data_IF_769979215120
#
_entry.id   IF_769979215120
#
_cell.length_a   1.000
_cell.length_b   1.000
_cell.length_c   1.000
_cell.angle_alpha   90.00
_cell.angle_beta   90.00
_cell.angle_gamma   90.00
#
_symmetry.space_group_name_H-M   'P 1'
#
loop_
_entity.id
_entity.type
_entity.pdbx_description
1 polymer ?
#
# COMPACT_ATOMS: atom_id res chain seq x y z
N UNK A 1 -0.16 -11.81 1.75
CA UNK A 1 -0.96 -11.13 2.42
C UNK A 1 -1.12 -9.88 1.37
N UNK A 2 -2.15 -9.46 1.68
CA UNK A 2 -2.75 -8.48 0.33
C UNK A 2 -2.16 -7.10 0.23
N UNK A 3 -1.54 -6.85 -1.06
CA UNK A 3 -1.10 -5.08 -1.46
C UNK A 3 -1.94 -4.66 -2.69
N UNK A 4 -2.49 -4.20 -2.14
CA UNK A 4 -2.73 -2.82 -3.16
C UNK A 4 -1.36 -1.37 -3.71
N UNK A 5 -1.63 -1.62 -4.90
CA UNK A 5 -0.90 -0.97 -5.93
C UNK A 5 -1.93 0.19 -6.21
N UNK A 6 -1.73 1.42 -6.69
CA UNK A 6 -2.08 2.76 -7.04
C UNK A 6 -1.42 2.79 -8.28
N UNK A 7 -1.62 2.97 -9.30
CA UNK A 7 -0.69 2.90 -10.33
C UNK A 7 -1.01 4.28 -11.17
N UNK A 8 -0.02 4.28 -11.89
CA UNK A 8 0.31 5.41 -12.78
C UNK A 8 -1.49 5.16 -13.97
N UNK A 9 -2.16 6.06 -14.76
CA UNK A 9 -3.08 5.80 -15.81
C UNK A 9 -2.77 6.71 -17.27
N UNK A 10 -1.23 6.85 -16.90
CA UNK A 10 -0.59 7.70 -18.29
C UNK A 10 -0.69 5.98 -19.53
N UNK A 11 -0.52 5.21 -19.10
CA UNK A 11 0.04 3.88 -19.27
C UNK A 11 -0.97 2.74 -19.21
N UNK A 12 -1.58 2.29 -19.87
CA UNK A 12 -2.59 0.95 -19.62
C UNK A 12 -1.87 -0.38 -19.02
N UNK A 13 -0.76 -0.61 -19.70
CA UNK A 13 0.06 -1.95 -19.41
C UNK A 13 1.03 -1.92 -19.07
N UNK A 14 2.38 -0.51 -19.03
CA UNK A 14 3.51 -0.82 -18.46
C UNK A 14 3.63 -0.63 -17.03
N UNK A 15 3.11 0.00 -16.20
CA UNK A 15 2.96 -0.16 -14.76
C UNK A 15 2.56 -1.18 -14.14
N UNK A 16 1.69 -1.89 -14.51
CA UNK A 16 1.55 -3.40 -14.25
C UNK A 16 2.70 -4.40 -14.64
N UNK A 17 3.02 -4.14 -15.80
CA UNK A 17 4.14 -5.25 -16.03
C UNK A 17 5.59 -4.75 -14.85
N UNK A 18 5.49 -3.46 -14.57
CA UNK A 18 6.52 -3.16 -13.78
C UNK A 18 6.58 -3.53 -12.20
N UNK A 19 5.08 -3.59 -12.15
CA UNK A 19 5.23 -4.23 -10.49
C UNK A 19 5.52 -6.12 -10.59
N UNK A 20 5.01 -6.73 -11.60
CA UNK A 20 5.06 -8.40 -11.84
C UNK A 20 6.63 -8.52 -12.12
N UNK A 21 7.29 -7.45 -12.93
CA UNK A 21 8.87 -7.58 -12.92
C UNK A 21 9.26 -7.41 -11.72
N UNK A 22 8.97 -6.80 -10.59
CA UNK A 22 9.65 -6.37 -9.56
C UNK A 22 9.17 -7.51 -8.33
N UNK A 23 8.32 -8.02 -8.09
CA UNK A 23 7.56 -8.73 -7.42
C UNK A 23 8.23 -10.64 -7.90
N UNK A 24 8.70 -10.78 -9.43
CA UNK A 24 9.77 -11.71 -10.05
C UNK A 24 10.32 -11.61 -9.78
N UNK A 25 11.43 -10.15 -9.64
CA UNK A 25 12.82 -9.96 -9.44
C UNK A 25 13.36 -10.37 -7.72
N UNK A 26 12.33 -10.18 -7.03
CA UNK A 26 11.99 -10.48 -5.58
C UNK A 26 11.68 -11.91 -5.18
N UNK A 27 11.70 -12.42 -6.17
CA UNK A 27 10.97 -14.20 -6.21
C UNK A 27 9.90 -14.16 -5.04
N UNK A 28 8.67 -13.26 -5.20
CA UNK A 28 7.95 -13.46 -4.26
C UNK A 28 6.50 -13.90 -5.53
N UNK A 29 6.25 -15.12 -4.76
CA UNK A 29 4.82 -15.75 -5.39
C UNK A 29 3.95 -14.34 -4.91
N UNK A 30 3.02 -14.82 -6.34
CA UNK A 30 1.96 -13.94 -5.79
C UNK A 30 0.34 -14.18 -6.86
N UNK A 31 -0.94 -13.87 -6.19
CA UNK A 31 -2.16 -14.27 -7.04
C UNK A 31 -2.64 -12.83 -7.56
N UNK A 32 -2.77 -12.59 -9.06
CA UNK A 32 -3.37 -10.82 -9.33
C UNK A 32 -5.56 -11.45 -8.46
N UNK A 33 -5.20 -10.31 -8.06
CA UNK A 33 -7.04 -10.69 -7.24
C UNK A 33 -7.95 -9.68 -8.27
N UNK A 34 -7.32 -7.98 -8.56
CA UNK A 34 -7.83 -7.29 -9.48
C UNK A 34 -6.90 -6.30 -9.75
N UNK A 35 -7.50 -5.91 -11.20
CA UNK A 35 -7.21 -4.82 -12.09
C UNK A 35 -7.85 -3.64 -12.49
N UNK A 36 -8.27 -2.79 -12.08
CA UNK A 36 -9.20 -1.78 -12.81
C UNK A 36 -8.08 -0.67 -12.42
N UNK A 37 -8.73 0.39 -13.32
CA UNK A 37 -8.22 1.82 -13.60
C UNK A 37 -7.53 2.70 -12.82
N UNK A 38 -6.46 1.92 -12.95
CA UNK A 38 -5.07 2.62 -12.15
C UNK A 38 -4.73 1.71 -10.47
N UNK A 39 -5.92 1.01 -10.42
CA UNK A 39 -5.58 -0.11 -9.19
C UNK A 39 -5.18 -1.21 -9.26
N UNK A 40 -3.89 -1.83 -8.99
CA UNK A 40 -3.96 -3.55 -9.09
C UNK A 40 -3.83 -4.05 -7.38
N UNK A 41 -4.57 -5.25 -7.32
CA UNK A 41 -4.42 -5.78 -6.48
C UNK A 41 -3.64 -7.58 -6.33
N UNK A 42 -2.63 -7.34 -5.49
CA UNK A 42 -1.68 -9.07 -5.35
C UNK A 42 -2.24 -9.60 -3.60
N UNK A 43 -2.39 -10.92 -4.04
CA UNK A 43 -1.70 -11.61 -2.88
C UNK A 43 -0.86 -12.27 -2.76
N UNK A 44 0.27 -11.87 -1.77
CA UNK A 44 1.29 -12.31 -1.84
C UNK A 44 2.00 -12.81 -1.01
N UNK A 45 2.18 -14.46 -1.49
CA UNK A 45 2.36 -16.03 -0.31
C UNK A 45 2.99 -15.81 0.56
N UNK A 46 4.63 -15.13 0.45
CA UNK A 46 6.01 -15.50 1.32
C UNK A 46 6.18 -13.89 1.09
N UNK A 47 5.97 -13.13 1.29
CA UNK A 47 5.98 -11.42 1.41
C UNK A 47 5.65 -11.39 3.12
N UNK A 48 6.14 -10.29 3.32
CA UNK A 48 6.20 -9.93 4.90
C UNK A 48 6.34 -8.23 5.03
N UNK A 49 5.87 -7.12 5.35
CA UNK A 49 5.34 -6.04 5.62
C UNK A 49 6.76 -4.99 4.72
N UNK A 50 8.00 -5.73 4.81
CA UNK A 50 9.48 -5.03 4.07
C UNK A 50 9.26 -4.84 2.92
N UNK A 51 8.55 -5.92 2.18
CA UNK A 51 8.35 -5.95 0.91
C UNK A 51 7.72 -4.77 0.04
N UNK A 52 7.02 -3.87 0.96
CA UNK A 52 5.97 -2.75 0.57
C UNK A 52 7.62 -1.53 0.80
N UNK A 53 8.46 -1.55 1.65
CA UNK A 53 9.38 -0.32 1.39
C UNK A 53 10.69 -0.99 0.48
N UNK A 54 10.62 -2.13 0.18
CA UNK A 54 12.09 -2.55 -1.33
C UNK A 54 11.05 -2.14 -2.57
N UNK A 55 9.84 -2.78 -2.67
CA UNK A 55 9.03 -2.17 -3.52
C UNK A 55 8.93 -0.73 -3.84
N UNK A 56 8.82 0.19 -3.15
CA UNK A 56 8.60 2.04 -2.99
C UNK A 56 9.91 2.32 -3.33
N UNK A 57 11.54 1.36 -3.56
CA UNK A 57 12.42 2.00 -3.95
C UNK A 57 12.61 1.67 -4.99
N UNK A 58 11.52 0.94 -5.87
CA UNK A 58 12.01 0.15 -7.14
C UNK A 58 10.52 0.84 -8.13
N UNK A 59 9.39 0.87 -7.42
CA UNK A 59 8.51 0.70 -8.99
C UNK A 59 8.78 2.56 -9.28
N UNK A 60 8.65 3.05 -10.45
CA UNK A 60 8.57 4.46 -10.67
C UNK A 60 7.29 4.97 -11.43
N UNK A 61 6.50 3.57 -11.90
CA UNK A 61 4.79 4.25 -12.16
C UNK A 61 3.79 3.77 -11.41
N UNK A 62 4.04 3.86 -10.00
CA UNK A 62 3.22 3.58 -8.82
C UNK A 62 3.37 4.68 -7.46
N UNK A 63 2.14 5.12 -7.56
CA UNK A 63 1.96 6.23 -6.92
C UNK A 63 2.04 6.23 -5.18
N UNK A 64 1.53 4.30 -4.64
CA UNK A 64 1.01 4.20 -3.50
C UNK A 64 0.72 2.97 -3.58
N UNK A 65 1.50 2.08 -2.58
CA UNK A 65 1.72 0.63 -1.95
C UNK A 65 0.70 0.37 -0.55
N UNK A 66 -0.08 0.05 -0.32
CA UNK A 66 -1.03 -0.25 0.64
C UNK A 66 -1.23 -1.48 0.90
N UNK A 67 -1.39 -1.84 2.00
CA UNK A 67 -1.58 -3.07 2.85
C UNK A 67 -2.99 -3.53 3.09
N UNK A 68 -3.80 -4.16 2.66
CA UNK A 68 -5.13 -4.40 2.46
C UNK A 68 -5.34 -5.51 4.07
N UNK A 69 -6.05 -4.36 5.10
CA UNK A 69 -6.32 -5.07 6.21
C UNK A 69 -7.80 -5.36 6.20
N UNK A 70 -8.65 -5.23 5.43
CA UNK A 70 -10.15 -6.05 5.39
C UNK A 70 -11.22 -5.64 4.05
N UNK A 71 -11.91 -5.87 3.65
CA UNK A 71 -12.65 -5.46 2.34
C UNK A 71 -14.24 -5.95 3.10
N UNK A 72 -15.00 -4.61 2.39
CA UNK A 72 -16.78 -5.14 2.75
C UNK A 72 -17.59 -4.99 1.50
N UNK A 73 -18.54 -5.60 1.22
CA UNK A 73 -19.40 -5.05 -0.11
C UNK A 73 -19.91 -3.85 0.43
N UNK A 74 -20.02 -3.38 -0.75
CA UNK A 74 -21.21 -1.96 -0.45
C UNK A 74 -22.37 -2.23 -1.25
N UNK A 75 -23.45 -2.36 -0.54
CA UNK A 75 -24.55 -2.37 -0.50
C UNK A 75 -25.61 -1.45 -1.19
N UNK A 76 -25.06 -0.11 -1.11
CA UNK A 76 -25.52 0.58 -2.24
C UNK A 76 -26.52 1.83 -0.52
N UNK A 77 -26.54 1.02 0.53
CA UNK A 77 -26.95 1.82 1.61
C UNK A 77 -26.32 1.89 2.90
N UNK A 78 -26.03 3.40 2.86
CA UNK A 78 -24.95 3.81 3.57
C UNK A 78 -24.90 3.55 5.55
N UNK A 79 -26.28 3.08 5.66
CA UNK A 79 -25.96 2.20 7.15
C UNK A 79 -25.44 1.42 7.13
N UNK A 80 -25.89 0.07 6.21
CA UNK A 80 -25.19 -0.91 6.25
C UNK A 80 -23.71 -1.20 5.73
N UNK A 81 -23.13 -0.16 4.80
CA UNK A 81 -21.78 -0.16 4.52
C UNK A 81 -21.20 0.60 5.72
N UNK A 82 -21.54 1.16 6.40
CA UNK A 82 -20.85 1.73 7.95
C UNK A 82 -20.75 0.48 9.08
N UNK A 83 -22.49 0.14 8.93
CA UNK A 83 -21.79 -1.42 10.18
C UNK A 83 -20.88 -2.52 9.56
N UNK A 84 -20.46 -2.27 8.34
CA UNK A 84 -19.94 -3.77 7.59
C UNK A 84 -18.08 -3.56 7.53
N UNK A 85 -18.50 -2.37 7.40
CA UNK A 85 -16.85 -1.53 8.01
C UNK A 85 -16.18 -1.34 9.21
N UNK A 86 -17.48 -1.36 10.24
CA UNK A 86 -17.11 -1.25 11.83
C UNK A 86 -16.31 -2.76 11.70
N UNK A 87 -17.40 -3.77 11.47
CA UNK A 87 -16.72 -5.24 11.96
C UNK A 87 -15.47 -5.11 11.22
N UNK A 88 -15.41 -5.24 10.10
CA UNK A 88 -14.03 -4.98 9.19
C UNK A 88 -12.93 -4.69 10.18
N UNK A 89 -13.21 -3.29 10.88
CA UNK A 89 -12.24 -2.33 11.77
C UNK A 89 -11.49 -3.42 12.64
N UNK A 90 -12.90 -3.96 13.22
CA UNK A 90 -12.88 -4.70 14.51
C UNK A 90 -12.26 -6.04 14.55
N UNK A 91 -12.16 -6.38 13.15
CA UNK A 91 -11.52 -7.66 13.19
C UNK A 91 -10.58 -7.14 12.83
N UNK A 92 -9.87 -6.07 11.95
CA UNK A 92 -9.05 -5.58 11.61
C UNK A 92 -7.48 -5.51 12.81
N UNK A 93 -6.83 -6.71 12.97
CA UNK A 93 -5.71 -6.51 14.01
C UNK A 93 -4.96 -5.19 14.12
N UNK A 94 -5.44 -3.50 14.12
CA UNK A 94 -4.47 -2.46 13.82
C UNK A 94 -3.59 -1.99 14.97
N UNK A 95 -4.25 -2.72 16.01
CA UNK A 95 -3.54 -2.21 17.06
C UNK A 95 -2.08 -2.68 16.98
N UNK A 96 -2.27 -3.84 16.45
CA UNK A 96 -0.43 -4.73 16.54
C UNK A 96 0.11 -3.82 15.19
N UNK A 97 -0.36 -3.12 14.58
CA UNK A 97 0.10 -2.60 13.34
C UNK A 97 0.52 -1.39 13.84
N UNK A 98 -0.31 -0.59 14.72
CA UNK A 98 -0.16 0.57 15.36
C UNK A 98 0.29 0.54 16.83
N UNK A 99 2.21 0.78 16.61
CA UNK A 99 2.99 1.00 18.05
C UNK A 99 2.86 2.41 18.62
N UNK A 100 2.33 2.27 19.46
CA UNK A 100 2.36 3.32 20.29
C UNK A 100 2.90 4.73 20.18
N UNK A 101 4.00 4.62 19.90
CA UNK A 101 5.46 5.39 19.07
C UNK A 101 4.68 6.03 17.82
N UNK A 102 4.35 6.21 17.21
CA UNK A 102 3.70 6.74 16.09
C UNK A 102 2.44 7.39 16.00
N UNK A 103 2.39 8.39 15.56
CA UNK A 103 1.24 9.54 15.27
C UNK A 103 0.34 8.68 13.98
N UNK A 104 -0.47 8.12 13.70
CA UNK A 104 -1.25 7.59 13.10
C UNK A 104 -2.16 8.90 12.13
N UNK A 105 -2.37 8.71 10.36
CA UNK A 105 -3.79 9.31 10.42
C UNK A 105 -4.46 8.46 9.42
N UNK A 106 -5.51 8.64 9.09
CA UNK A 106 -6.32 8.13 8.33
C UNK A 106 -7.01 8.83 7.12
N UNK A 107 -6.57 8.38 5.69
CA UNK A 107 -7.00 9.06 4.90
C UNK A 107 -8.42 8.24 3.70
N UNK A 108 -9.20 8.79 3.79
CA UNK A 108 -10.44 8.12 2.88
C UNK A 108 -10.27 8.33 1.07
N UNK A 109 -10.68 7.41 0.69
CA UNK A 109 -10.78 8.25 -0.73
C UNK A 109 -11.72 7.46 -1.50
N UNK A 110 -12.57 8.37 -2.32
CA UNK A 110 -13.86 7.45 -2.80
C UNK A 110 -13.24 6.76 -3.90
N UNK A 111 -12.83 5.76 -4.11
CA UNK A 111 -12.95 4.58 -5.36
C UNK A 111 -13.69 3.88 -5.03
N UNK A 112 -14.09 3.08 -6.49
CA UNK A 112 -15.69 2.01 -6.38
C UNK A 112 -15.19 0.66 -5.31
N UNK A 113 -13.85 1.35 -4.57
CA UNK A 113 -13.46 -0.02 -3.54
C UNK A 113 -13.13 0.51 -2.12
N UNK A 114 -13.35 0.47 -1.18
CA UNK A 114 -12.74 1.32 0.36
C UNK A 114 -11.47 0.71 0.40
N UNK A 115 -10.45 1.21 -0.13
CA UNK A 115 -9.03 0.69 0.17
C UNK A 115 -8.67 1.48 1.12
N UNK A 116 -8.74 0.98 2.76
CA UNK A 116 -7.80 1.63 3.69
C UNK A 116 -6.10 1.64 3.80
N UNK A 117 -5.95 2.52 3.37
CA UNK A 117 -4.42 3.01 3.27
C UNK A 117 -3.96 3.28 4.36
N UNK A 118 -3.02 2.34 5.01
CA UNK A 118 -2.16 3.20 6.20
C UNK A 118 -0.81 3.40 5.47
N UNK A 119 -0.45 4.51 5.33
CA UNK A 119 1.12 5.41 5.74
C UNK A 119 1.77 4.82 6.90
N UNK A 120 2.72 3.47 6.16
CA UNK A 120 4.32 3.30 7.11
C UNK A 120 4.56 4.74 6.94
N UNK A 121 4.77 5.08 8.33
CA UNK A 121 5.73 6.56 8.21
C UNK A 121 7.21 6.42 7.84
N UNK A 122 7.35 7.05 7.24
CA UNK A 122 8.52 7.45 6.47
C UNK A 122 9.64 8.06 7.51
N UNK A 123 10.64 7.26 8.74
CA UNK A 123 11.22 8.13 9.20
C UNK A 123 12.45 8.62 8.27
N UNK A 124 12.42 10.00 7.88
CA UNK A 124 13.97 10.64 6.93
C UNK A 124 14.91 10.19 8.49
N UNK A 125 15.62 9.23 8.02
CA UNK A 125 17.10 9.46 8.47
C UNK A 125 17.81 10.51 7.88
N UNK A 126 17.73 11.67 8.78
CA UNK A 126 18.56 12.98 8.57
C UNK A 126 20.21 12.23 8.22
N UNK A 127 20.41 12.02 6.92
CA UNK A 127 22.19 11.82 6.65
C UNK A 127 22.05 13.32 6.29
N UNK A 128 22.71 14.07 7.04
CA UNK A 128 23.21 15.36 6.96
C UNK A 128 24.59 15.10 7.22
N UNK A 129 25.07 14.78 6.27
CA UNK A 129 26.35 14.60 5.37
C UNK A 129 26.78 15.75 5.30
N UNK A 130 27.46 16.58 6.13
CA UNK A 130 28.51 17.59 6.26
C UNK A 130 29.91 16.98 5.98
N UNK A 131 29.97 16.65 4.57
CA UNK A 131 31.53 17.04 4.31
C UNK A 131 31.67 17.55 3.31
N UNK A 132 32.81 18.06 3.32
CA UNK A 132 32.99 18.97 1.67
C UNK A 132 32.89 20.57 1.88
N UNK A 133 33.72 21.44 1.83
CA UNK A 133 34.53 22.75 1.56
C UNK A 133 35.49 23.29 2.32
N UNK A 134 36.78 22.40 2.88
CA UNK A 134 38.22 23.45 2.29
C UNK A 134 38.03 24.96 2.09
N UNK A 135 39.21 25.36 2.65
CA UNK A 135 39.79 26.09 2.18
C UNK A 135 39.76 27.68 3.24
N UNK A 136 40.37 28.16 3.97
CA UNK A 136 41.68 28.87 3.94
C UNK A 136 41.85 28.90 5.43
#
# INVERSE_FOLDING_TARGET
MRFAFLISKEHETLPKAEVIACLDALKVRFTEIMHERGLLVFDLHNADFSIAHILAGRLGMTHHILLILGECAHEGDVKKTVAALSEVVDEADIERLLTSLFTTAFSARNASFAVRAMRIGMSRSDKCSSADAERE
#
